data_IF_260652921726
#
_entry.id   IF_260652921726
#
_cell.length_a   1.000
_cell.length_b   1.000
_cell.length_c   1.000
_cell.angle_alpha   90.00
_cell.angle_beta   90.00
_cell.angle_gamma   90.00
#
_symmetry.space_group_name_H-M   'P 1'
#
loop_
_entity.id
_entity.type
_entity.pdbx_description
1 polymer ?
#
# COMPACT_ATOMS: atom_id res chain seq x y z
N UNK A 1 4.87 2.93 -3.89
CA UNK A 1 4.41 1.56 -3.45
C UNK A 1 5.43 0.75 -3.24
N UNK A 2 5.40 -0.38 -4.31
CA UNK A 2 6.71 -1.43 -3.95
C UNK A 2 8.03 -1.33 -3.55
N UNK A 3 8.44 0.11 -3.61
CA UNK A 3 9.91 0.49 -2.87
C UNK A 3 9.79 0.58 -1.39
N UNK A 4 8.33 2.01 -1.51
CA UNK A 4 8.56 1.92 -0.01
C UNK A 4 8.07 1.30 0.84
N UNK A 5 7.16 0.08 0.61
CA UNK A 5 7.02 -1.43 1.16
C UNK A 5 8.43 -2.06 1.54
N UNK A 6 9.39 -2.26 0.27
CA UNK A 6 10.39 -2.97 0.85
C UNK A 6 11.69 -2.44 1.74
N UNK A 7 11.12 -0.86 1.58
CA UNK A 7 11.93 -0.01 2.98
C UNK A 7 11.49 -0.14 4.44
N UNK A 8 10.24 -0.42 4.05
CA UNK A 8 9.27 -0.73 5.78
C UNK A 8 10.26 -2.04 6.43
N UNK A 9 10.14 -3.07 5.33
CA UNK A 9 10.86 -4.29 5.87
C UNK A 9 11.89 -4.28 6.33
N UNK A 10 13.21 -3.20 6.52
CA UNK A 10 14.54 -2.90 6.65
C UNK A 10 14.10 -2.79 7.80
N UNK A 11 13.51 -1.94 7.96
CA UNK A 11 12.73 -1.60 9.87
C UNK A 11 13.08 -3.07 11.07
N UNK A 12 12.50 -4.38 10.13
CA UNK A 12 12.21 -5.49 11.12
C UNK A 12 13.31 -6.48 10.97
N UNK A 13 14.48 -5.82 10.25
CA UNK A 13 15.50 -6.84 10.84
C UNK A 13 15.96 -7.07 12.16
N UNK A 14 15.64 -6.89 12.97
CA UNK A 14 15.90 -6.84 14.64
C UNK A 14 15.46 -7.67 15.03
N UNK A 15 13.89 -8.25 14.50
CA UNK A 15 13.34 -9.19 14.82
C UNK A 15 14.07 -11.14 14.44
N UNK A 16 14.40 -11.18 15.88
CA UNK A 16 15.22 -12.57 15.67
C UNK A 16 14.80 -13.91 15.24
N UNK A 17 12.97 -14.06 15.77
CA UNK A 17 12.27 -15.15 15.45
C UNK A 17 10.86 -14.51 15.24
N UNK A 18 10.26 -15.41 13.73
CA UNK A 18 9.19 -15.40 13.12
C UNK A 18 8.39 -16.38 13.49
N UNK A 19 7.13 -15.99 13.79
CA UNK A 19 6.18 -16.64 13.96
C UNK A 19 4.97 -17.07 12.12
N UNK A 20 4.74 -18.37 11.91
CA UNK A 20 3.87 -18.49 10.89
C UNK A 20 3.14 -17.72 10.36
N UNK A 21 2.28 -16.91 11.54
CA UNK A 21 1.26 -16.05 11.43
C UNK A 21 1.82 -14.69 10.58
N UNK A 22 3.21 -14.08 11.06
CA UNK A 22 3.95 -13.57 10.61
C UNK A 22 4.59 -13.15 9.10
N UNK A 23 4.86 -14.75 8.83
CA UNK A 23 5.35 -14.83 7.34
C UNK A 23 4.00 -14.73 6.60
N UNK A 24 2.98 -15.13 6.79
CA UNK A 24 1.57 -14.84 6.33
C UNK A 24 1.57 -14.02 5.83
N UNK A 25 1.14 -13.40 6.99
CA UNK A 25 0.79 -12.21 6.54
C UNK A 25 1.69 -11.02 5.47
N UNK A 26 2.88 -11.43 5.83
CA UNK A 26 4.70 -10.60 4.75
C UNK A 26 3.91 -11.16 3.38
N UNK A 27 3.71 -12.30 3.72
CA UNK A 27 3.67 -13.06 2.19
C UNK A 27 2.08 -12.19 1.28
N UNK A 28 0.73 -12.44 2.60
CA UNK A 28 -0.10 -11.49 1.76
C UNK A 28 -0.05 -10.38 1.12
N UNK A 29 1.12 -9.64 2.22
CA UNK A 29 1.14 -7.65 1.80
C UNK A 29 1.81 -8.14 0.44
N UNK A 30 2.89 -8.75 -0.02
CA UNK A 30 3.60 -8.91 -1.11
C UNK A 30 2.51 -9.74 -2.55
N UNK A 31 1.19 -10.51 -2.25
CA UNK A 31 0.79 -11.18 -3.39
C UNK A 31 -0.51 -9.51 -3.18
N UNK A 32 -0.84 -9.24 -2.48
CA UNK A 32 -1.77 -8.26 -2.65
C UNK A 32 -0.88 -6.83 -2.98
N UNK A 33 0.29 -6.56 -3.15
CA UNK A 33 0.76 -5.15 -3.88
C UNK A 33 1.09 -6.13 -5.73
N UNK A 34 1.41 -7.54 -5.76
CA UNK A 34 1.46 -7.90 -7.04
C UNK A 34 0.29 -7.81 -7.92
N UNK A 35 -0.96 -7.76 -7.39
CA UNK A 35 -2.31 -7.80 -7.59
C UNK A 35 -2.57 -6.17 -8.21
N UNK A 36 -2.06 -5.18 -6.92
CA UNK A 36 -2.23 -4.11 -7.78
C UNK A 36 -1.71 -3.30 -8.78
N UNK A 37 -0.34 -4.14 -8.95
CA UNK A 37 0.48 -3.92 -9.92
C UNK A 37 -0.16 -4.73 -11.40
N UNK A 38 -0.49 -5.63 -11.34
CA UNK A 38 -1.46 -6.50 -12.28
C UNK A 38 -2.71 -5.89 -12.52
N UNK A 39 -3.29 -5.27 -11.45
CA UNK A 39 -4.96 -4.41 -12.13
C UNK A 39 -4.57 -2.91 -12.48
N UNK A 40 -3.09 -2.37 -12.23
CA UNK A 40 -3.11 -0.84 -12.84
C UNK A 40 -3.23 -0.56 -14.46
N UNK A 41 -2.68 -1.55 -14.96
CA UNK A 41 -2.87 -1.65 -16.48
C UNK A 41 -3.88 -2.78 -17.88
N UNK A 42 -4.29 -2.14 -18.47
CA UNK A 42 -4.71 -3.27 -19.36
C UNK A 42 -3.64 -3.88 -20.33
N UNK A 43 -3.89 -4.76 -20.66
CA UNK A 43 -3.03 -5.98 -21.23
C UNK A 43 -2.97 -5.21 -22.19
N UNK A 44 -1.58 -5.15 -23.07
CA UNK A 44 -1.15 -4.89 -24.38
C UNK A 44 -2.12 -5.65 -25.74
N UNK A 45 -3.20 -4.77 -26.30
CA UNK A 45 -3.96 -5.48 -27.04
C UNK A 45 -2.88 -6.06 -28.58
N UNK A 46 -3.45 -7.01 -28.89
CA UNK A 46 -3.16 -7.95 -30.35
C UNK A 46 -3.10 -6.53 -31.09
N UNK A 47 -4.26 -6.08 -31.50
CA UNK A 47 -4.77 -4.90 -32.59
C UNK A 47 -5.76 -4.33 -31.87
N UNK A 48 -5.81 -2.94 -32.33
CA UNK A 48 -7.02 -1.65 -32.32
C UNK A 48 -6.67 -0.72 -30.73
N UNK A 49 -7.37 0.14 -30.62
CA UNK A 49 -7.08 0.99 -29.48
C UNK A 49 -7.98 0.65 -28.17
N UNK A 50 -7.47 1.01 -27.42
CA UNK A 50 -8.26 0.61 -25.45
C UNK A 50 -8.54 1.81 -25.03
N UNK A 51 -9.94 1.74 -24.56
CA UNK A 51 -10.04 2.96 -24.13
C UNK A 51 -9.56 2.79 -22.67
N UNK A 52 -9.38 3.87 -22.30
CA UNK A 52 -8.23 4.04 -20.68
C UNK A 52 -9.67 4.05 -19.71
N UNK A 53 -10.07 5.23 -20.04
CA UNK A 53 -11.65 5.34 -19.10
C UNK A 53 -12.43 4.43 -18.49
N UNK A 54 -12.90 3.57 -20.13
CA UNK A 54 -13.95 2.70 -19.68
C UNK A 54 -13.01 1.69 -19.21
N UNK A 55 -12.05 1.33 -19.06
CA UNK A 55 -11.13 0.00 -18.46
C UNK A 55 -10.78 0.80 -17.00
N UNK A 56 -10.75 1.57 -16.65
CA UNK A 56 -10.33 2.29 -14.87
C UNK A 56 -11.86 2.00 -14.50
N UNK A 57 -13.21 2.94 -14.87
CA UNK A 57 -13.86 2.33 -14.40
C UNK A 57 -14.56 0.78 -13.68
N UNK A 58 -14.45 0.47 -15.05
CA UNK A 58 -14.37 -1.02 -14.74
C UNK A 58 -13.06 -2.01 -13.42
N UNK A 59 -12.26 -1.20 -13.93
CA UNK A 59 -10.87 -2.04 -13.04
C UNK A 59 -10.78 -1.49 -11.56
N UNK A 60 -11.65 -0.43 -11.59
CA UNK A 60 -11.50 0.41 -9.91
C UNK A 60 -11.90 -0.50 -8.63
N UNK A 61 -13.11 -0.54 -8.74
CA UNK A 61 -13.34 -1.61 -7.53
C UNK A 61 -12.09 -2.83 -7.34
N UNK A 62 -11.46 -3.45 -8.19
CA UNK A 62 -10.57 -4.91 -7.70
C UNK A 62 -9.33 -3.88 -7.29
N UNK A 63 -8.93 -3.27 -8.03
CA UNK A 63 -7.69 -2.24 -8.00
C UNK A 63 -7.56 -1.65 -6.56
N UNK A 64 -8.54 -0.77 -6.03
CA UNK A 64 -8.83 -0.01 -4.97
C UNK A 64 -9.38 -1.43 -3.63
N UNK A 65 -10.05 -1.95 -4.06
CA UNK A 65 -10.21 -3.68 -3.21
C UNK A 65 -8.55 -4.14 -2.71
N UNK A 66 -7.45 -4.32 -3.85
CA UNK A 66 -6.63 -4.83 -3.52
C UNK A 66 -5.65 -3.69 -2.73
N UNK A 67 -5.59 -2.27 -2.87
CA UNK A 67 -5.07 -1.54 -2.03
C UNK A 67 -5.41 -1.51 -0.78
N UNK A 68 -6.94 -1.38 -0.71
CA UNK A 68 -7.14 -1.74 1.23
C UNK A 68 -6.96 -2.77 1.34
N UNK A 69 -7.04 -4.22 0.98
CA UNK A 69 -6.32 -5.53 1.37
C UNK A 69 -5.02 -4.85 2.03
N UNK A 70 -3.99 -4.43 0.86
CA UNK A 70 -2.71 -4.10 1.27
C UNK A 70 -2.09 -2.99 2.58
N UNK A 71 -2.90 -2.14 2.86
CA UNK A 71 -3.28 -1.31 3.90
C UNK A 71 -3.90 -1.67 4.90
N UNK A 72 -4.71 -2.83 5.21
CA UNK A 72 -5.14 -3.72 6.17
C UNK A 72 -4.15 -4.58 6.71
N UNK A 73 -3.78 -5.20 5.70
CA UNK A 73 -2.22 -5.94 6.05
C UNK A 73 -1.02 -5.23 6.31
N UNK A 74 -0.97 -4.37 5.61
CA UNK A 74 -0.03 -3.71 6.65
C UNK A 74 0.14 -2.97 7.75
N UNK A 75 -1.13 -2.47 8.71
CA UNK A 75 -1.63 -2.62 9.84
C UNK A 75 -1.07 -3.81 10.67
N UNK A 76 -1.83 -4.66 10.00
CA UNK A 76 -1.50 -6.09 10.78
C UNK A 76 0.01 -6.57 10.75
N UNK A 77 0.80 -6.51 10.16
CA UNK A 77 2.02 -7.17 9.60
C UNK A 77 2.83 -5.60 10.91
N UNK A 78 2.59 -4.19 10.78
CA UNK A 78 3.09 -3.43 12.07
C UNK A 78 2.94 -3.86 12.92
N UNK A 79 2.22 -5.27 13.51
CA UNK A 79 2.38 -5.86 15.01
C UNK A 79 3.11 -6.24 15.46
N UNK A 80 4.24 -6.88 14.03
CA UNK A 80 5.51 -7.34 14.77
C UNK A 80 6.37 -6.12 14.66
N UNK A 81 6.41 -4.75 14.81
CA UNK A 81 7.22 -3.76 15.75
C UNK A 81 7.05 -4.36 16.94
N UNK A 82 5.92 -3.95 17.68
CA UNK A 82 5.78 -5.07 18.81
C UNK A 82 6.70 -5.83 19.35
N UNK A 83 7.18 -6.72 18.50
CA UNK A 83 8.30 -7.82 18.95
C UNK A 83 9.57 -6.79 19.07
N UNK A 84 9.52 -5.61 18.54
CA UNK A 84 11.09 -5.17 19.11
C UNK A 84 11.13 -4.23 19.81
N UNK A 85 12.05 -3.84 20.09
CA UNK A 85 12.65 -2.89 21.80
C UNK A 85 12.19 -1.65 20.91
N UNK A 86 11.64 -1.45 20.27
CA UNK A 86 11.28 0.43 19.95
C UNK A 86 9.64 0.19 19.57
N UNK A 87 9.02 0.67 20.60
CA UNK A 87 7.37 0.89 20.51
C UNK A 87 7.07 1.78 19.59
N UNK A 88 8.47 3.38 19.60
CA UNK A 88 8.39 4.23 18.42
C UNK A 88 8.01 3.63 17.50
N UNK A 89 8.77 2.78 16.40
CA UNK A 89 8.53 2.58 15.51
C UNK A 89 7.30 1.66 15.21
N UNK A 90 6.65 0.87 15.92
CA UNK A 90 5.03 0.80 15.64
C UNK A 90 4.41 1.95 15.41
N UNK A 91 4.44 3.06 16.46
CA UNK A 91 3.38 4.48 16.31
C UNK A 91 3.79 4.82 15.00
N UNK A 92 5.18 4.85 14.97
CA UNK A 92 5.40 5.76 13.41
C UNK A 92 5.06 5.23 12.03
N UNK A 93 4.96 3.49 12.44
CA UNK A 93 4.92 2.97 10.80
C UNK A 93 3.22 3.34 10.75
N UNK A 94 2.24 2.88 11.73
CA UNK A 94 1.08 3.28 11.87
C UNK A 94 1.03 4.39 11.67
N UNK A 95 1.31 5.41 11.84
CA UNK A 95 1.19 6.64 11.55
C UNK A 95 0.93 7.35 10.13
N UNK A 96 2.22 6.46 9.07
CA UNK A 96 1.97 6.65 7.73
C UNK A 96 0.51 5.70 7.16
N UNK A 97 0.19 4.52 7.31
CA UNK A 97 -0.16 3.77 6.82
C UNK A 97 -1.49 4.12 7.15
N UNK A 98 -2.30 4.81 8.24
CA UNK A 98 -3.65 4.85 8.39
C UNK A 98 -3.81 5.56 8.14
N UNK A 99 -3.55 6.97 7.49
CA UNK A 99 -3.80 7.75 7.01
C UNK A 99 -4.77 7.49 5.04
N UNK A 100 -3.44 6.39 4.87
CA UNK A 100 -4.20 5.59 3.53
C UNK A 100 -5.06 5.05 3.41
N UNK A 101 -5.69 5.11 4.51
CA UNK A 101 -6.89 4.52 4.28
C UNK A 101 -7.98 5.35 3.99
N UNK A 102 -8.06 6.47 4.01
CA UNK A 102 -8.97 7.81 3.92
C UNK A 102 -9.07 7.39 2.49
N UNK A 103 -7.76 8.14 1.75
CA UNK A 103 -8.18 8.08 0.09
C UNK A 103 -8.49 6.70 -0.23
N UNK A 104 -8.37 5.49 0.04
CA UNK A 104 -8.92 4.57 -0.49
C UNK A 104 -9.77 4.24 -0.41
N UNK A 105 -10.49 4.43 0.63
CA UNK A 105 -11.73 3.86 1.09
C UNK A 105 -12.73 4.84 0.06
N UNK A 106 -12.25 6.54 0.13
CA UNK A 106 -12.99 7.39 -0.73
C UNK A 106 -12.87 7.08 -2.36
N UNK A 107 -12.33 6.68 -2.91
CA UNK A 107 -11.79 6.13 -3.70
C UNK A 107 -12.44 5.45 -4.25
N UNK A 108 -12.82 3.88 -3.11
CA UNK A 108 -13.21 2.63 -3.76
C UNK A 108 -14.70 3.21 -3.93
N UNK A 109 -15.59 4.26 -2.97
CA UNK A 109 -16.77 3.94 -2.89
C UNK A 109 -17.14 5.18 -3.68
N UNK A 110 -17.02 6.52 -3.88
CA UNK A 110 -16.96 7.49 -4.80
C UNK A 110 -16.33 6.93 -6.29
N UNK A 111 -17.68 7.38 -6.83
CA UNK A 111 -17.68 7.06 -8.51
C UNK A 111 -17.39 8.31 -8.98
N UNK A 112 -17.17 9.60 -8.02
CA UNK A 112 -16.83 11.57 -8.78
C UNK A 112 -15.68 11.49 -9.54
N UNK A 113 -15.15 11.70 -10.16
CA UNK A 113 -13.89 12.22 -11.01
C UNK A 113 -13.16 12.56 -10.13
N UNK A 114 -13.28 13.91 -9.67
CA UNK A 114 -12.38 14.92 -8.84
C UNK A 114 -11.72 14.02 -7.33
N UNK A 115 -12.78 13.38 -6.87
CA UNK A 115 -12.28 12.24 -6.11
C UNK A 115 -11.88 11.28 -6.16
N UNK A 116 -11.69 11.21 -7.49
CA UNK A 116 -10.50 9.95 -7.46
C UNK A 116 -9.12 10.53 -8.00
N UNK A 117 -9.04 11.90 -8.67
CA UNK A 117 -7.67 12.88 -8.46
C UNK A 117 -7.62 13.30 -7.63
N UNK A 118 -8.06 13.13 -6.45
CA UNK A 118 -7.98 13.79 -5.49
C UNK A 118 -7.49 12.85 -4.41
N UNK A 119 -8.11 11.99 -4.05
CA UNK A 119 -7.63 10.59 -3.41
C UNK A 119 -5.96 9.81 -4.10
N UNK A 120 -5.78 9.91 -5.17
CA UNK A 120 -5.07 9.71 -6.30
C UNK A 120 -3.56 10.50 -5.46
N UNK A 121 -3.73 11.99 -5.33
CA UNK A 121 -2.81 12.46 -5.50
C UNK A 121 -2.42 13.05 -3.93
N UNK A 122 -3.59 12.49 -2.72
CA UNK A 122 -3.25 12.29 -1.29
C UNK A 122 -2.60 11.36 -1.36
N UNK A 123 -2.73 9.98 -1.75
CA UNK A 123 -2.46 8.66 -1.17
C UNK A 123 -0.40 8.70 -1.79
N UNK A 124 -0.07 9.39 -3.19
CA UNK A 124 0.93 10.04 -3.54
C UNK A 124 2.01 10.93 -2.34
N UNK A 125 0.94 11.76 -2.43
CA UNK A 125 1.87 12.98 -1.24
C UNK A 125 1.57 12.14 0.33
N UNK A 126 1.53 11.20 0.93
CA UNK A 126 1.79 9.98 2.16
C UNK A 126 2.77 9.53 1.62
N UNK A 127 3.21 9.16 0.45
CA UNK A 127 3.81 7.75 0.30
C UNK A 127 5.33 8.86 -0.13
N UNK A 128 5.55 9.98 -0.58
CA UNK A 128 6.57 10.79 -0.77
C UNK A 128 7.03 10.94 0.68
N UNK A 129 5.95 11.73 1.53
CA UNK A 129 5.97 11.74 2.79
C UNK A 129 6.81 10.94 3.85
N UNK A 130 6.31 9.32 3.50
CA UNK A 130 7.34 8.44 4.14
C UNK A 130 8.48 8.14 3.66
N UNK A 131 8.65 8.56 2.24
CA UNK A 131 9.61 7.72 1.77
C UNK A 131 11.37 9.10 2.17
N UNK A 132 10.40 10.07 2.28
CA UNK A 132 11.51 11.63 2.91
C UNK A 132 11.81 11.20 4.48
N UNK A 133 10.23 11.19 5.30
CA UNK A 133 10.64 10.92 6.67
C UNK A 133 11.61 9.12 7.08
N UNK A 134 11.81 8.58 6.11
CA UNK A 134 12.10 6.88 6.51
C UNK A 134 14.18 7.45 5.88
N UNK A 135 14.56 8.81 5.20
CA UNK A 135 15.96 8.94 4.99
C UNK A 135 16.44 9.09 6.05
N UNK A 136 15.11 10.25 6.96
CA UNK A 136 15.66 9.88 8.54
C UNK A 136 16.11 9.24 9.40
N UNK A 137 15.85 7.68 9.06
CA UNK A 137 16.54 6.76 9.87
C UNK A 137 17.55 6.33 9.23
N UNK A 138 18.07 6.60 8.12
CA UNK A 138 19.56 6.10 7.55
C UNK A 138 20.98 6.86 8.11
N UNK A 139 20.49 8.01 8.61
CA UNK A 139 21.79 9.02 8.57
C UNK A 139 21.75 8.72 10.87
#
# INVERSE_FOLDING_TARGET
MVFADWLSLWDLRSIKSWDLASVTIQLLVAISVFLICALVGPKAPDEGEIDLEDFFWRQRPYFYGALLATVILSLIANLDFLKTPNVALFVRQNLTVLPMLIPTVLALVSRTRWVQWAAGLCFLAITIGYTVEFRSTLS
#
